data_IF_068681497850
#
_entry.id   IF_068681497850
#
_cell.length_a   1.000
_cell.length_b   1.000
_cell.length_c   1.000
_cell.angle_alpha   90.00
_cell.angle_beta   90.00
_cell.angle_gamma   90.00
#
_symmetry.space_group_name_H-M   'P 1'
#
loop_
_entity.id
_entity.type
_entity.pdbx_description
1 polymer ?
#
# COMPACT_ATOMS: atom_id res chain seq x y z
N UNK A 1 7.74 -4.80 -16.13
CA UNK A 1 6.63 -5.05 -15.46
C UNK A 1 5.90 -4.15 -15.48
N UNK A 2 4.68 -4.19 -15.36
CA UNK A 2 3.53 -3.19 -15.26
C UNK A 2 3.36 -2.53 -13.67
N UNK A 3 3.11 -1.39 -13.55
CA UNK A 3 3.67 -0.24 -12.85
C UNK A 3 2.20 0.22 -12.17
N UNK A 4 1.67 -0.12 -10.71
CA UNK A 4 0.61 0.58 -9.99
C UNK A 4 0.59 1.44 -9.20
N UNK A 5 -0.38 2.60 -9.29
CA UNK A 5 -0.38 3.45 -7.74
C UNK A 5 -1.73 2.47 -6.85
N UNK A 6 -1.64 2.26 -5.80
CA UNK A 6 -1.98 1.97 -4.86
C UNK A 6 -2.79 3.40 -3.94
N UNK A 7 -3.64 3.47 -3.82
CA UNK A 7 -4.24 4.31 -2.60
C UNK A 7 -5.29 4.24 -1.84
N UNK A 8 -5.17 3.49 -0.85
CA UNK A 8 -5.89 3.51 0.41
C UNK A 8 -6.47 4.82 1.47
N UNK A 9 -7.77 4.62 1.91
CA UNK A 9 -8.16 5.52 3.20
C UNK A 9 -8.44 4.71 3.79
N UNK A 10 -8.20 4.48 5.03
CA UNK A 10 -8.47 4.55 6.32
C UNK A 10 -9.69 5.03 6.66
N UNK A 11 -11.02 3.99 7.35
CA UNK A 11 -11.85 4.62 7.94
C UNK A 11 -11.35 5.79 8.67
N UNK A 12 -13.00 6.32 9.21
CA UNK A 12 -12.66 7.61 10.12
C UNK A 12 -13.01 7.80 11.23
N UNK A 13 -13.50 6.61 11.74
CA UNK A 13 -13.86 6.49 13.06
C UNK A 13 -12.56 6.40 14.24
N UNK A 14 -13.34 6.51 15.62
CA UNK A 14 -12.17 6.87 16.72
C UNK A 14 -11.33 5.96 16.50
N UNK A 15 -11.44 4.57 16.69
CA UNK A 15 -10.79 3.28 16.56
C UNK A 15 -9.86 2.77 15.32
N UNK A 16 -10.34 3.86 14.02
CA UNK A 16 -9.43 3.35 12.49
C UNK A 16 -8.03 3.31 12.95
N UNK A 17 -7.16 4.44 13.79
CA UNK A 17 -5.68 4.28 13.51
C UNK A 17 -5.18 3.23 14.40
N UNK A 18 -6.22 3.12 15.49
CA UNK A 18 -6.01 1.66 16.69
C UNK A 18 -5.47 0.69 15.87
N UNK A 19 -6.80 0.43 14.90
CA UNK A 19 -6.42 -0.83 14.63
C UNK A 19 -5.55 -0.92 13.31
N UNK A 20 -5.18 0.22 12.46
CA UNK A 20 -4.34 -0.21 11.47
C UNK A 20 -3.04 -0.19 11.76
N UNK A 21 -2.98 0.42 13.68
CA UNK A 21 -1.29 0.17 13.87
C UNK A 21 -1.00 -1.26 14.66
N UNK A 22 -2.90 -2.01 15.20
CA UNK A 22 -2.21 -3.02 15.79
C UNK A 22 -1.95 -4.07 14.19
N UNK A 23 -2.42 -3.90 13.17
CA UNK A 23 -2.00 -5.10 11.67
C UNK A 23 -0.31 -4.57 11.28
N UNK A 24 -0.15 -3.17 11.34
CA UNK A 24 1.01 -2.42 10.83
C UNK A 24 2.54 -2.91 10.42
N UNK A 25 2.79 -4.19 11.88
CA UNK A 25 3.94 -4.93 11.49
C UNK A 25 3.85 -5.98 10.46
N UNK A 26 2.78 -6.54 10.57
CA UNK A 26 2.20 -7.52 9.14
C UNK A 26 2.21 -6.86 7.87
N UNK A 27 1.53 -5.76 7.86
CA UNK A 27 1.96 -4.81 6.73
C UNK A 27 3.05 -4.36 6.40
N UNK A 28 4.10 -4.09 7.16
CA UNK A 28 5.40 -3.63 6.98
C UNK A 28 6.09 -5.13 6.09
N UNK A 29 5.85 -6.31 7.29
CA UNK A 29 6.41 -7.49 6.97
C UNK A 29 6.02 -7.98 5.29
N UNK A 30 4.85 -7.89 4.81
CA UNK A 30 4.51 -7.33 3.08
C UNK A 30 5.01 -7.33 2.38
N UNK A 31 5.43 -5.84 2.57
CA UNK A 31 6.08 -4.87 1.87
C UNK A 31 7.53 -5.01 1.77
N UNK A 32 8.24 -5.72 2.81
CA UNK A 32 9.28 -6.20 2.51
C UNK A 32 9.65 -7.28 1.69
N UNK A 33 8.64 -8.36 1.95
CA UNK A 33 8.46 -9.30 0.47
C UNK A 33 8.54 -8.76 -0.58
N UNK A 34 7.32 -8.38 -0.72
CA UNK A 34 7.42 -7.34 -2.00
C UNK A 34 8.37 -6.33 -2.47
N UNK A 35 9.23 -6.15 -1.58
CA UNK A 35 10.60 -5.28 -2.23
C UNK A 35 11.40 -6.34 -2.48
N UNK A 36 11.77 -7.60 -1.61
CA UNK A 36 12.66 -8.50 -1.86
C UNK A 36 12.15 -9.11 -3.70
N UNK A 37 11.39 -9.55 -3.52
CA UNK A 37 10.70 -9.58 -5.18
C UNK A 37 11.12 -8.63 -6.17
N UNK A 38 11.54 -7.54 -5.93
CA UNK A 38 11.44 -6.77 -6.60
C UNK A 38 9.90 -5.95 -7.19
N UNK A 39 8.98 -6.14 -6.53
CA UNK A 39 7.48 -5.68 -7.04
C UNK A 39 7.21 -4.44 -5.99
N UNK A 40 8.41 -4.02 -5.20
CA UNK A 40 7.99 -2.80 -4.48
C UNK A 40 8.95 -1.72 -5.07
N UNK A 41 8.03 -0.31 -5.11
CA UNK A 41 9.05 0.49 -5.47
C UNK A 41 8.72 1.67 -4.94
N UNK A 42 7.80 2.38 -5.00
CA UNK A 42 7.92 2.87 -3.23
C UNK A 42 6.33 3.04 -2.56
N UNK A 43 6.50 3.42 -1.48
CA UNK A 43 4.79 3.06 -0.47
C UNK A 43 5.10 4.21 0.62
N UNK A 44 4.25 4.85 1.35
CA UNK A 44 4.04 5.60 2.39
C UNK A 44 3.11 5.95 3.22
N UNK A 45 2.76 5.94 4.33
CA UNK A 45 1.30 6.36 5.19
C UNK A 45 0.99 8.06 4.35
N UNK A 46 -0.18 8.07 4.48
CA UNK A 46 -0.80 9.49 4.12
C UNK A 46 -1.13 10.44 5.71
N UNK A 47 -0.43 11.49 5.97
CA UNK A 47 -1.16 11.77 6.92
C UNK A 47 -1.75 13.09 7.22
N UNK A 48 -2.67 13.40 8.66
CA UNK A 48 -3.50 14.42 8.53
C UNK A 48 -2.19 15.49 9.17
N UNK A 49 -3.01 16.82 9.33
CA UNK A 49 -2.80 17.81 10.05
C UNK A 49 -1.75 17.81 11.14
N UNK A 50 -2.02 16.55 12.05
CA UNK A 50 -1.57 16.18 13.43
C UNK A 50 -0.48 15.08 13.20
N UNK A 51 -0.50 14.71 12.18
CA UNK A 51 0.79 14.21 11.49
C UNK A 51 0.37 11.72 11.79
N UNK A 52 -0.94 12.23 11.97
CA UNK A 52 -2.08 11.40 12.16
C UNK A 52 -1.86 9.71 11.23
N UNK A 53 -1.64 9.22 10.78
CA UNK A 53 -1.73 8.02 9.79
C UNK A 53 -3.03 7.74 9.32
N UNK A 54 -3.75 8.09 7.73
CA UNK A 54 -4.91 7.83 7.62
C UNK A 54 -5.23 7.44 6.39
N UNK A 55 -4.33 6.72 5.96
CA UNK A 55 -4.14 6.02 4.56
C UNK A 55 -2.71 5.61 4.34
N UNK A 56 -2.49 5.03 2.60
CA UNK A 56 -1.27 4.63 1.87
C UNK A 56 -1.43 4.89 0.66
N UNK A 57 -0.44 5.06 0.26
CA UNK A 57 -0.23 5.23 -0.98
C UNK A 57 1.03 4.43 -1.11
N UNK A 58 0.70 3.50 -2.12
CA UNK A 58 1.86 2.37 -2.92
C UNK A 58 2.09 2.30 -4.08
N UNK A 59 3.36 2.25 -4.79
CA UNK A 59 3.69 1.70 -6.46
C UNK A 59 4.15 0.56 -6.19
N UNK A 60 3.63 -0.49 -6.69
CA UNK A 60 4.06 -1.63 -6.64
C UNK A 60 4.11 -1.95 -8.52
N UNK A 61 4.56 -3.40 -8.90
CA UNK A 61 5.21 -3.69 -10.23
C UNK A 61 4.91 -5.33 -10.32
N UNK A 62 4.34 -5.53 -11.34
CA UNK A 62 4.04 -6.81 -11.28
C UNK A 62 4.08 -7.23 -12.53
N UNK A 63 4.69 -8.89 -13.59
CA UNK A 63 4.92 -9.01 -14.63
C UNK A 63 3.49 -9.19 -15.49
N UNK A 64 2.61 -9.66 -14.24
CA UNK A 64 1.02 -9.65 -14.98
C UNK A 64 -0.13 -9.43 -14.00
N UNK A 65 -0.98 -9.40 -14.44
CA UNK A 65 -2.78 -9.03 -13.51
C UNK A 65 -2.53 -9.63 -12.71
N UNK A 66 -2.71 -11.03 -13.26
CA UNK A 66 -3.18 -12.07 -11.91
C UNK A 66 -2.17 -11.83 -10.92
N UNK A 67 -0.92 -11.56 -10.88
CA UNK A 67 0.07 -11.13 -9.57
C UNK A 67 -0.38 -10.21 -8.66
N UNK A 68 -0.96 -9.44 -9.45
CA UNK A 68 -1.52 -7.91 -8.97
C UNK A 68 -2.44 -8.45 -8.11
N UNK A 69 -3.74 -9.16 -8.61
CA UNK A 69 -4.73 -9.55 -7.97
C UNK A 69 -4.29 -10.77 -6.77
N UNK A 70 -3.70 -11.46 -7.03
CA UNK A 70 -2.85 -12.40 -5.80
C UNK A 70 -2.49 -11.28 -4.72
N UNK A 71 -1.92 -10.37 -4.99
CA UNK A 71 -1.52 -9.56 -3.65
C UNK A 71 -2.56 -8.74 -2.87
N UNK A 72 -3.17 -8.45 -4.05
CA UNK A 72 -4.44 -7.72 -3.25
C UNK A 72 -5.69 -8.89 -2.50
N UNK A 73 -5.48 -9.98 -2.20
CA UNK A 73 -6.06 -11.27 -1.67
C UNK A 73 -4.73 -11.53 -0.16
N UNK A 74 -3.63 -10.93 -0.34
CA UNK A 74 -2.46 -11.39 0.57
C UNK A 74 -2.40 -9.74 1.51
N UNK A 75 -2.82 -9.00 1.22
CA UNK A 75 -2.59 -7.00 1.63
C UNK A 75 -3.13 -7.42 3.34
N UNK A 76 -3.01 -7.34 4.15
CA UNK A 76 -3.54 -6.89 5.46
C UNK A 76 -4.32 -5.55 5.51
N UNK A 77 -4.03 -4.74 5.14
CA UNK A 77 -4.64 -3.63 4.93
C UNK A 77 -6.47 -3.83 4.19
N UNK A 78 -5.98 -4.45 3.40
CA UNK A 78 -7.48 -4.68 2.44
C UNK A 78 -8.19 -5.92 3.24
N UNK A 79 -7.26 -7.44 4.04
CA UNK A 79 -8.07 -8.45 4.19
C UNK A 79 -8.69 -7.95 5.49
N UNK A 80 -8.41 -6.93 6.10
CA UNK A 80 -8.30 -6.80 7.54
C UNK A 80 -9.13 -5.62 7.78
N UNK A 81 -9.97 -5.13 6.67
CA UNK A 81 -10.91 -4.30 6.28
C UNK A 81 -10.08 -2.62 6.94
N UNK A 82 -8.98 -2.45 7.17
CA UNK A 82 -8.21 -1.33 7.49
C UNK A 82 -8.25 -0.02 6.63
N UNK A 83 -8.48 -0.56 5.13
CA UNK A 83 -8.51 0.78 4.42
C UNK A 83 -10.17 0.63 4.23
N UNK A 84 -10.85 1.42 4.38
CA UNK A 84 -12.28 2.03 3.89
C UNK A 84 -12.26 1.99 2.47
N UNK A 85 -11.64 2.48 1.56
CA UNK A 85 -11.11 2.55 0.01
C UNK A 85 -10.19 1.94 -0.56
N UNK A 86 -10.34 1.56 -1.23
CA UNK A 86 -8.69 0.99 -2.15
C UNK A 86 -9.09 1.68 -3.76
N UNK A 87 -8.07 2.48 -4.14
CA UNK A 87 -8.15 2.97 -6.04
C UNK A 87 -6.66 1.87 -6.28
N UNK A 88 -6.67 1.64 -7.68
CA UNK A 88 -5.81 0.84 -7.83
C UNK A 88 -5.81 1.37 -9.74
N UNK A 89 -4.79 1.90 -9.91
CA UNK A 89 -4.60 2.59 -11.58
C UNK A 89 -3.41 2.16 -12.01
N UNK A 90 -3.24 2.04 -13.28
CA UNK A 90 -2.23 1.72 -13.97
C UNK A 90 -1.24 3.19 -13.78
N UNK A 91 0.13 2.50 -13.68
CA UNK A 91 1.02 4.07 -13.15
C UNK A 91 1.90 3.96 -13.94
N UNK A 92 3.02 5.02 -14.22
CA UNK A 92 4.21 4.55 -14.73
C UNK A 92 5.34 5.72 -14.23
N UNK A 93 6.26 5.08 -13.39
CA UNK A 93 7.14 6.53 -12.92
C UNK A 93 8.10 6.86 -13.76
N UNK A 94 8.05 8.04 -13.40
CA UNK A 94 9.03 8.78 -14.66
C UNK A 94 10.57 9.21 -13.92
N UNK A 95 10.62 9.65 -12.49
CA UNK A 95 11.43 9.39 -12.01
C UNK A 95 11.57 9.16 -10.50
N UNK A 96 12.55 8.61 -10.02
CA UNK A 96 12.41 8.69 -8.49
C UNK A 96 14.52 9.36 -8.06
N UNK A 97 14.08 8.55 -6.67
CA UNK A 97 15.31 9.06 -6.34
C UNK A 97 17.05 7.89 -6.55
N UNK A 98 16.32 7.06 -6.80
CA UNK A 98 17.14 5.93 -7.18
C UNK A 98 17.24 5.70 -8.65
N UNK A 99 16.33 6.38 -9.32
CA UNK A 99 17.07 6.51 -10.85
C UNK A 99 17.76 7.82 -10.78
N UNK A 100 17.98 8.36 -10.62
CA UNK A 100 18.67 9.71 -10.46
C UNK A 100 20.32 9.94 -10.90
#
# INVERSE_FOLDING_TARGET
MKQYIITGYDHTDEGALDRRMAVRPHHLDGAKELRANNNYVMGGAILDDDGKMTGSVMVLQFETDEELEAWKKKEIYITAGIWETVDVKPFKVAFSVEMA
#
